data_IF_842067512350
#
_entry.id   IF_842067512350
#
_cell.length_a   1.000
_cell.length_b   1.000
_cell.length_c   1.000
_cell.angle_alpha   90.00
_cell.angle_beta   90.00
_cell.angle_gamma   90.00
#
_symmetry.space_group_name_H-M   'P 1'
#
loop_
_entity.id
_entity.type
_entity.pdbx_description
1 polymer ?
#
# COMPACT_ATOMS: atom_id res chain seq x y z
N UNK A 1 -8.23 73.60 -63.05
CA UNK A 1 -7.60 73.28 -61.73
C UNK A 1 -8.52 72.93 -61.39
N UNK A 2 -8.50 71.75 -60.46
CA UNK A 2 -9.05 70.93 -59.65
C UNK A 2 -8.89 69.61 -59.26
N UNK A 3 -7.58 69.70 -57.89
CA UNK A 3 -7.54 69.00 -57.35
C UNK A 3 -7.94 67.66 -56.63
N UNK A 4 -8.39 66.87 -57.45
CA UNK A 4 -9.39 65.54 -56.72
C UNK A 4 -8.21 64.75 -55.37
N UNK A 5 -8.76 65.35 -54.27
CA UNK A 5 -7.79 64.19 -53.26
C UNK A 5 -8.65 63.11 -53.03
N UNK A 6 -7.60 62.35 -53.60
CA UNK A 6 -8.14 60.92 -53.33
C UNK A 6 -7.67 60.16 -51.89
N UNK A 7 -8.58 60.83 -51.14
CA UNK A 7 -8.19 60.45 -49.77
C UNK A 7 -8.11 58.65 -49.66
N UNK A 8 -7.03 57.82 -50.23
CA UNK A 8 -6.89 56.76 -49.57
C UNK A 8 -7.12 56.42 -47.74
N UNK A 9 -8.42 56.03 -47.93
CA UNK A 9 -8.52 55.22 -46.61
C UNK A 9 -7.81 53.70 -46.75
N UNK A 10 -6.79 54.23 -45.57
CA UNK A 10 -6.15 53.25 -45.02
C UNK A 10 -7.48 52.68 -44.02
N UNK A 11 -7.75 51.63 -44.34
CA UNK A 11 -8.12 50.45 -43.51
C UNK A 11 -7.35 49.94 -42.52
N UNK A 12 -6.60 50.28 -41.55
CA UNK A 12 -5.89 49.56 -40.43
C UNK A 12 -6.62 48.67 -40.09
N UNK A 13 -6.59 47.45 -40.98
CA UNK A 13 -7.37 46.12 -40.19
C UNK A 13 -6.30 45.60 -39.12
N UNK A 14 -6.97 46.12 -37.73
CA UNK A 14 -6.07 45.38 -36.41
C UNK A 14 -6.87 44.16 -36.67
N UNK A 15 -5.80 43.15 -37.34
CA UNK A 15 -6.28 41.96 -37.29
C UNK A 15 -6.23 41.74 -35.38
N UNK A 16 -7.07 42.36 -34.28
CA UNK A 16 -7.00 41.12 -33.63
C UNK A 16 -7.05 39.86 -33.46
N UNK A 17 -5.30 39.46 -33.46
CA UNK A 17 -5.69 38.12 -32.87
C UNK A 17 -5.75 37.90 -31.43
N UNK A 18 -6.95 37.38 -31.65
CA UNK A 18 -7.57 36.61 -30.18
C UNK A 18 -6.60 35.17 -30.35
N UNK A 19 -5.31 35.32 -29.63
CA UNK A 19 -4.73 33.94 -29.20
C UNK A 19 -5.64 33.08 -28.55
N UNK A 20 -6.38 32.50 -28.96
CA UNK A 20 -6.96 30.79 -28.45
C UNK A 20 -5.73 30.21 -27.80
N UNK A 21 -5.18 30.84 -26.46
CA UNK A 21 -4.33 29.63 -25.45
C UNK A 21 -5.75 28.42 -25.14
N UNK A 22 -5.50 27.55 -25.96
CA UNK A 22 -5.96 26.14 -25.12
C UNK A 22 -5.20 25.79 -24.45
N UNK A 23 -5.78 26.41 -23.19
CA UNK A 23 -5.40 25.42 -21.71
C UNK A 23 -5.58 24.14 -22.12
N UNK A 24 -4.62 23.18 -22.48
CA UNK A 24 -4.06 21.91 -22.14
C UNK A 24 -4.59 21.83 -20.83
N UNK A 25 -5.52 21.68 -20.13
CA UNK A 25 -5.35 20.68 -19.08
C UNK A 25 -4.65 19.34 -19.31
N UNK A 26 -3.71 19.69 -18.50
CA UNK A 26 -2.64 18.49 -18.43
C UNK A 26 -4.18 17.68 -17.13
N UNK A 27 -4.15 16.82 -18.12
CA UNK A 27 -4.91 15.90 -17.25
C UNK A 27 -3.75 15.39 -16.12
N UNK A 28 -4.15 15.47 -14.78
CA UNK A 28 -3.64 14.88 -13.81
C UNK A 28 -3.60 12.91 -14.39
N UNK A 29 -2.17 12.60 -15.02
CA UNK A 29 -2.30 11.57 -15.24
C UNK A 29 -2.01 10.44 -13.33
N UNK A 30 -2.92 10.44 -12.95
CA UNK A 30 -2.99 9.52 -11.58
C UNK A 30 -1.99 8.38 -12.15
N UNK A 31 -0.81 9.48 -12.07
CA UNK A 31 0.24 7.50 -12.23
C UNK A 31 0.07 6.72 -11.53
N UNK A 32 -0.16 5.78 -11.71
CA UNK A 32 -0.55 4.17 -11.15
C UNK A 32 0.41 3.91 -10.29
N UNK A 33 0.02 4.56 -9.03
CA UNK A 33 0.76 4.56 -7.64
C UNK A 33 1.08 2.68 -7.63
N UNK A 34 2.33 1.97 -7.95
CA UNK A 34 2.20 0.58 -7.96
C UNK A 34 2.68 0.30 -6.56
N UNK A 35 1.68 -1.21 -6.41
CA UNK A 35 1.33 -1.54 -5.41
C UNK A 35 2.74 -1.51 -4.50
N UNK A 36 3.77 -1.90 -4.79
CA UNK A 36 5.22 -1.31 -4.13
C UNK A 36 5.17 -0.09 -3.08
N UNK A 37 4.96 1.50 -3.79
CA UNK A 37 4.45 2.29 -3.12
C UNK A 37 3.19 2.32 -2.06
N UNK A 38 2.57 1.63 -2.18
CA UNK A 38 1.20 1.55 -1.51
C UNK A 38 1.51 0.71 -0.06
N UNK A 39 2.81 -0.42 -0.27
CA UNK A 39 2.65 -0.67 0.85
C UNK A 39 3.95 0.06 2.12
N UNK A 40 4.97 1.46 1.78
CA UNK A 40 5.81 1.76 2.34
C UNK A 40 5.08 2.74 3.23
N UNK A 41 5.41 2.35 4.44
CA UNK A 41 4.96 3.05 5.44
C UNK A 41 5.02 2.79 6.93
N UNK A 42 4.37 3.18 7.73
CA UNK A 42 3.69 2.46 8.90
C UNK A 42 2.37 2.45 9.09
N UNK A 43 1.93 0.91 9.39
CA UNK A 43 0.56 0.88 9.74
C UNK A 43 0.37 -0.06 11.29
N UNK A 44 -0.89 0.73 11.74
CA UNK A 44 -1.46 0.13 12.60
C UNK A 44 -2.26 -1.23 12.37
N UNK A 45 -2.40 -2.16 13.29
CA UNK A 45 -3.05 -3.39 13.27
C UNK A 45 -4.70 -2.77 13.07
N UNK A 46 -5.85 -3.08 12.18
CA UNK A 46 -7.24 -3.14 12.47
C UNK A 46 -7.77 -3.98 13.11
N UNK A 47 -7.78 -5.23 12.33
CA UNK A 47 -7.81 -6.69 12.67
C UNK A 47 -7.10 -7.77 12.77
N UNK A 48 -7.41 -8.75 13.66
CA UNK A 48 -6.95 -9.97 12.74
C UNK A 48 -7.95 -11.03 13.12
N UNK A 49 -8.04 -11.78 12.21
CA UNK A 49 -8.97 -13.13 12.33
C UNK A 49 -8.01 -14.88 12.41
N UNK A 50 -8.36 -15.11 12.74
CA UNK A 50 -7.53 -16.29 12.96
C UNK A 50 -8.48 -17.66 13.53
N UNK A 51 -8.18 -18.99 12.70
CA UNK A 51 -8.72 -20.15 13.39
C UNK A 51 -8.20 -20.46 15.13
N UNK A 52 -9.75 -20.31 15.87
CA UNK A 52 -9.30 -20.57 17.36
C UNK A 52 -9.42 -22.83 17.66
N UNK A 53 -9.13 -23.11 18.73
CA UNK A 53 -9.11 -24.21 19.03
C UNK A 53 -9.66 -25.26 18.97
N UNK A 54 -11.34 -24.47 18.60
CA UNK A 54 -12.78 -25.20 17.94
C UNK A 54 -12.95 -25.23 16.70
N UNK A 55 -11.87 -24.93 15.89
CA UNK A 55 -11.85 -24.97 14.81
C UNK A 55 -12.45 -23.76 14.43
N UNK A 56 -13.18 -22.88 14.36
CA UNK A 56 -13.63 -21.67 14.38
C UNK A 56 -12.48 -20.32 13.87
N UNK A 57 -13.13 -19.73 13.18
CA UNK A 57 -12.95 -18.51 12.78
C UNK A 57 -13.18 -17.19 13.90
N UNK A 58 -12.12 -16.68 14.53
CA UNK A 58 -12.35 -15.99 15.71
C UNK A 58 -11.35 -14.27 15.26
N UNK A 59 -12.50 -13.81 15.92
CA UNK A 59 -11.47 -12.37 15.61
C UNK A 59 -10.44 -12.15 17.21
N UNK A 60 -9.21 -11.87 16.66
CA UNK A 60 -8.22 -11.73 17.89
C UNK A 60 -8.07 -10.27 18.48
N UNK A 61 -8.10 -10.51 20.26
CA UNK A 61 -7.67 -9.33 20.70
C UNK A 61 -6.12 -8.81 20.87
N UNK A 62 -5.49 -8.18 19.57
CA UNK A 62 -4.56 -7.93 19.76
C UNK A 62 -4.60 -6.16 19.37
N UNK A 63 -3.12 -5.55 19.54
CA UNK A 63 -2.43 -4.72 18.73
C UNK A 63 -1.52 -5.00 17.68
N UNK A 64 -0.91 -4.03 16.89
CA UNK A 64 -0.06 -4.24 16.41
C UNK A 64 0.41 -3.29 15.40
N UNK A 65 2.27 -3.25 15.18
CA UNK A 65 2.81 -2.44 13.74
C UNK A 65 3.60 -3.17 13.31
N UNK A 66 3.09 -2.66 11.64
CA UNK A 66 3.61 -3.29 10.99
C UNK A 66 4.24 -2.16 10.19
N UNK A 67 5.69 -2.15 9.65
CA UNK A 67 6.35 -1.30 8.96
C UNK A 67 7.12 -2.13 7.58
N UNK A 68 7.04 -1.09 6.14
CA UNK A 68 7.70 -1.34 5.25
C UNK A 68 8.80 -0.50 4.73
N UNK A 69 10.09 -0.93 4.52
CA UNK A 69 10.69 0.78 3.91
C UNK A 69 11.07 0.70 2.57
N UNK A 70 11.43 1.95 1.94
CA UNK A 70 11.63 1.87 0.58
C UNK A 70 12.63 0.97 0.32
N UNK A 71 13.23 0.40 0.74
CA UNK A 71 14.68 -0.01 0.48
C UNK A 71 14.77 -1.70 0.58
N UNK A 72 13.30 -1.86 1.02
CA UNK A 72 13.18 -3.33 1.00
C UNK A 72 13.04 -3.96 2.38
N UNK A 73 13.37 -3.44 3.44
CA UNK A 73 12.66 -3.65 4.70
C UNK A 73 11.57 -4.03 5.36
N UNK A 74 11.47 -5.01 6.37
CA UNK A 74 10.06 -5.32 7.24
C UNK A 74 10.02 -5.24 8.73
N UNK A 75 8.98 -4.80 9.32
CA UNK A 75 8.89 -5.02 10.71
C UNK A 75 7.88 -5.65 10.91
N UNK A 76 6.80 -6.56 11.58
CA UNK A 76 5.72 -6.77 12.41
C UNK A 76 5.90 -6.82 13.73
N UNK A 77 5.21 -6.32 14.32
CA UNK A 77 4.71 -6.74 15.76
C UNK A 77 3.27 -7.03 15.99
N UNK A 78 3.01 -7.82 16.92
CA UNK A 78 1.79 -8.01 17.59
C UNK A 78 1.40 -8.59 18.26
N UNK A 79 0.57 -7.83 19.61
CA UNK A 79 0.22 -7.53 20.88
C UNK A 79 -1.06 -8.08 21.30
N UNK A 80 -1.10 -9.56 21.81
CA UNK A 80 -2.13 -10.25 21.61
C UNK A 80 -2.50 -10.19 23.46
N UNK A 81 -3.57 -10.18 23.65
CA UNK A 81 -4.37 -9.74 24.95
C UNK A 81 -4.02 -11.19 26.03
N UNK A 82 -4.16 -12.10 25.17
CA UNK A 82 -3.93 -13.46 26.04
C UNK A 82 -2.65 -13.98 25.55
N UNK A 83 -1.66 -14.36 26.52
CA UNK A 83 -0.61 -14.75 26.25
C UNK A 83 -0.42 -16.06 25.73
N UNK A 84 -1.83 -16.43 25.78
CA UNK A 84 -1.58 -18.34 25.25
C UNK A 84 -2.26 -18.24 24.14
N UNK A 85 -2.12 -17.16 23.02
CA UNK A 85 -2.57 -17.12 21.53
C UNK A 85 -2.08 -17.91 21.23
N UNK A 86 -2.54 -18.86 20.36
CA UNK A 86 -2.39 -20.22 19.59
C UNK A 86 -1.41 -20.02 18.05
N UNK A 87 -1.01 -18.65 17.74
CA UNK A 87 -0.30 -18.57 16.63
C UNK A 87 1.36 -18.83 16.69
N UNK A 88 1.29 -19.87 15.77
CA UNK A 88 2.90 -20.47 15.12
C UNK A 88 3.60 -18.69 15.06
N UNK A 89 3.30 -17.79 15.30
CA UNK A 89 4.17 -16.72 15.05
C UNK A 89 4.35 -16.01 15.92
N UNK A 90 3.86 -16.25 17.04
CA UNK A 90 3.93 -15.67 18.54
C UNK A 90 4.45 -16.38 19.73
N UNK A 91 4.89 -15.84 20.82
CA UNK A 91 5.63 -16.28 21.87
C UNK A 91 5.26 -15.85 23.48
N UNK A 92 4.63 -16.14 23.87
CA UNK A 92 4.19 -15.37 25.12
C UNK A 92 3.14 -14.23 24.72
N UNK A 93 2.28 -14.89 23.82
CA UNK A 93 1.09 -13.90 23.43
C UNK A 93 1.78 -12.26 22.45
N UNK A 94 3.29 -12.29 22.19
CA UNK A 94 3.51 -11.38 21.29
C UNK A 94 4.45 -12.21 19.85
N UNK A 95 4.00 -11.39 18.95
CA UNK A 95 4.74 -11.58 17.63
C UNK A 95 5.72 -10.62 17.36
N UNK A 96 7.36 -10.71 16.61
CA UNK A 96 8.06 -9.46 16.78
C UNK A 96 9.02 -10.54 16.01
N UNK A 97 9.06 -9.91 14.48
CA UNK A 97 9.76 -10.66 13.31
C UNK A 97 10.13 -9.22 12.38
N UNK A 98 11.55 -9.31 11.89
CA UNK A 98 11.80 -8.16 10.58
C UNK A 98 12.49 -9.49 9.82
N UNK A 99 12.93 -8.52 8.85
CA UNK A 99 13.62 -9.30 7.49
C UNK A 99 13.20 -8.05 6.50
N UNK A 100 13.72 -8.56 4.99
CA UNK A 100 13.51 -8.03 3.99
C UNK A 100 12.03 -8.48 2.87
N UNK A 101 11.63 -7.82 2.76
CA UNK A 101 10.42 -8.45 1.59
C UNK A 101 10.68 -8.04 0.04
N UNK A 102 9.70 -9.08 -0.68
CA UNK A 102 9.68 -8.75 -2.23
C UNK A 102 8.30 -9.07 -2.23
N UNK A 103 7.56 -8.15 -3.46
CA UNK A 103 6.15 -8.29 -4.26
C UNK A 103 6.66 -8.98 -5.66
N UNK A 104 5.65 -9.24 -5.63
CA UNK A 104 5.17 -10.14 -7.04
C UNK A 104 3.45 -9.69 -7.26
N UNK A 105 3.75 -8.46 -8.05
CA UNK A 105 2.04 -7.53 -7.72
C UNK A 105 1.39 -8.73 -8.73
N UNK A 106 1.80 -9.17 -9.83
CA UNK A 106 1.18 -10.16 -11.01
C UNK A 106 0.15 -11.54 -9.89
N UNK A 107 1.34 -11.72 -9.40
CA UNK A 107 0.18 -12.81 -8.22
C UNK A 107 -0.25 -12.07 -7.27
N UNK A 108 0.00 -10.94 -6.80
CA UNK A 108 -0.84 -9.94 -5.34
C UNK A 108 0.12 -10.87 -4.91
N UNK A 109 0.96 -11.07 -4.38
CA UNK A 109 1.66 -11.80 -3.04
C UNK A 109 2.83 -10.70 -2.67
N UNK A 110 3.37 -11.25 -1.67
CA UNK A 110 4.82 -10.90 -0.82
C UNK A 110 5.43 -12.05 -0.19
N UNK A 111 6.86 -11.96 -0.35
CA UNK A 111 7.51 -13.00 0.13
C UNK A 111 9.07 -12.25 1.17
N UNK A 112 8.69 -13.13 2.52
CA UNK A 112 9.00 -11.83 3.50
C UNK A 112 10.14 -12.80 3.97
N UNK A 113 11.39 -12.39 3.50
CA UNK A 113 12.44 -13.47 4.16
C UNK A 113 12.40 -12.86 5.65
N UNK A 114 12.41 -13.73 6.87
CA UNK A 114 12.40 -13.17 8.18
C UNK A 114 14.23 -13.89 8.37
N UNK A 115 14.68 -12.44 9.25
CA UNK A 115 16.36 -12.34 9.35
C UNK A 115 16.21 -12.73 11.28
N UNK A 116 15.27 -12.00 11.79
CA UNK A 116 14.89 -12.01 13.29
C UNK A 116 13.85 -11.86 13.65
N UNK A 117 13.35 -13.07 14.76
CA UNK A 117 11.95 -13.21 15.01
C UNK A 117 12.06 -13.89 16.71
N UNK A 118 11.14 -13.24 17.66
CA UNK A 118 10.59 -14.34 18.87
C UNK A 118 10.89 -15.33 18.33
N UNK A 119 10.40 -15.99 18.26
CA UNK A 119 10.17 -16.96 17.47
C UNK A 119 10.93 -17.64 16.40
N UNK A 120 12.00 -18.35 17.06
CA UNK A 120 13.31 -18.40 16.41
C UNK A 120 13.58 -19.47 15.45
N UNK A 121 12.30 -20.48 15.56
CA UNK A 121 11.88 -21.32 14.40
C UNK A 121 11.70 -20.38 12.76
N UNK A 122 11.07 -19.22 12.91
CA UNK A 122 11.05 -18.40 12.09
C UNK A 122 12.52 -18.14 11.40
N UNK A 123 13.28 -17.90 11.80
CA UNK A 123 14.75 -17.09 11.11
C UNK A 123 15.42 -17.78 10.66
N UNK A 124 15.32 -17.37 8.62
CA UNK A 124 16.05 -17.90 8.01
C UNK A 124 14.34 -18.81 7.01
N UNK A 125 13.31 -18.22 7.57
CA UNK A 125 12.21 -18.62 6.72
C UNK A 125 11.83 -17.41 5.48
N UNK A 126 11.37 -18.26 4.03
CA UNK A 126 10.57 -17.24 3.70
C UNK A 126 9.49 -17.51 3.16
N UNK A 127 8.47 -17.01 4.15
CA UNK A 127 7.02 -16.78 4.46
C UNK A 127 6.27 -15.94 3.03
N UNK A 128 5.68 -16.72 2.08
CA UNK A 128 4.78 -15.63 1.77
C UNK A 128 3.25 -15.68 1.63
N UNK A 129 2.99 -14.58 1.39
CA UNK A 129 1.78 -14.07 1.93
C UNK A 129 0.67 -13.39 0.68
N UNK A 130 -0.23 -13.64 0.67
CA UNK A 130 -0.88 -12.98 -0.35
C UNK A 130 -1.60 -11.49 0.22
N UNK A 131 -1.81 -10.67 -0.51
CA UNK A 131 -2.49 -9.56 -0.29
C UNK A 131 -3.41 -8.65 -1.01
N UNK A 132 -4.05 -7.87 -0.73
CA UNK A 132 -5.20 -6.97 -1.16
C UNK A 132 -5.11 -5.50 -0.40
N UNK A 133 -5.64 -4.70 -1.24
CA UNK A 133 -5.76 -3.44 -0.75
C UNK A 133 -7.28 -3.20 -1.17
N UNK A 134 -7.96 -2.45 0.04
CA UNK A 134 -9.41 -2.09 0.25
C UNK A 134 -9.19 -0.73 1.17
N UNK A 135 -9.58 0.18 0.32
CA UNK A 135 -9.70 1.48 0.75
C UNK A 135 -8.31 1.99 0.79
N UNK A 136 -8.32 2.15 2.43
CA UNK A 136 -6.97 2.66 3.46
C UNK A 136 -6.42 1.05 3.99
N UNK A 137 -6.92 0.31 3.65
CA UNK A 137 -6.43 -0.97 4.28
C UNK A 137 -5.50 -2.23 3.58
N UNK A 138 -4.98 -2.09 3.86
CA UNK A 138 -3.77 -3.88 3.88
C UNK A 138 -4.22 -4.84 4.30
N UNK A 139 -4.80 -6.03 3.60
CA UNK A 139 -5.29 -6.97 4.22
C UNK A 139 -4.34 -7.99 3.64
N UNK A 140 -3.68 -8.80 4.70
CA UNK A 140 -2.78 -9.87 4.19
C UNK A 140 -3.21 -11.39 4.62
N UNK A 141 -3.18 -12.38 4.48
CA UNK A 141 -3.26 -13.60 4.60
C UNK A 141 -2.27 -15.31 4.14
N UNK A 142 -2.51 -15.76 4.70
CA UNK A 142 -1.12 -16.72 4.57
C UNK A 142 -1.99 -17.84 3.34
N UNK A 143 -1.01 -18.27 2.01
CA UNK A 143 -1.26 -18.40 1.09
C UNK A 143 -0.87 -20.29 1.36
N UNK A 144 -0.51 -20.60 2.62
CA UNK A 144 -0.80 -22.03 3.00
C UNK A 144 -2.03 -22.13 3.38
N UNK A 145 -2.41 -23.37 3.02
CA UNK A 145 -4.09 -23.67 2.73
C UNK A 145 -4.38 -24.82 4.14
N UNK A 146 -3.05 -25.11 5.01
CA UNK A 146 -3.72 -24.85 6.41
C UNK A 146 -3.22 -23.58 7.24
N UNK A 147 -2.88 -22.60 7.05
CA UNK A 147 -2.87 -21.60 8.18
C UNK A 147 -4.22 -20.56 7.66
N UNK A 148 -4.96 -20.70 8.76
CA UNK A 148 -6.66 -20.19 8.36
C UNK A 148 -6.49 -18.85 9.16
N UNK A 149 -5.98 -17.37 9.05
CA UNK A 149 -5.52 -16.37 9.17
C UNK A 149 -5.65 -15.34 8.59
N UNK A 150 -6.21 -14.41 8.70
CA UNK A 150 -6.20 -12.79 8.00
C UNK A 150 -6.50 -11.87 8.87
N UNK A 151 -5.54 -11.02 8.57
CA UNK A 151 -5.29 -9.58 8.94
C UNK A 151 -5.42 -8.46 8.32
N UNK A 152 -6.09 -7.44 9.00
CA UNK A 152 -5.77 -6.29 7.84
C UNK A 152 -5.29 -5.07 8.82
N UNK A 153 -4.16 -4.11 7.83
CA UNK A 153 -3.41 -2.93 8.81
C UNK A 153 -4.00 -1.95 7.85
N UNK A 154 -3.89 -0.82 8.46
CA UNK A 154 -4.60 0.38 8.11
C UNK A 154 -3.28 1.29 8.41
N UNK A 155 -3.04 2.36 7.26
CA UNK A 155 -2.02 3.46 7.64
C UNK A 155 -2.08 4.52 8.95
N UNK A 156 -1.27 4.58 9.88
CA UNK A 156 -1.10 6.08 10.32
C UNK A 156 -1.12 7.19 9.96
#
# INVERSE_FOLDING_TARGET
MTRSLKQALLLNAVALLIGLTTMTLAGSENANVGDRDRFIGAWRLAWLEEEGADGNVHKAHCTGLLVYTPDGHMSVQVMYRNQQAGSSYAQGGYEASYGTYQIDESAHTFTFHVEGALVRALIGKDLTRAYEFSGNQLIVKSVNPNEHWKVAWEHY
#
